data_IF_989823128968
#
_entry.id   IF_989823128968
#
_cell.length_a   1.000
_cell.length_b   1.000
_cell.length_c   1.000
_cell.angle_alpha   90.00
_cell.angle_beta   90.00
_cell.angle_gamma   90.00
#
_symmetry.space_group_name_H-M   'P 1'
#
loop_
_entity.id
_entity.type
_entity.pdbx_description
1 polymer ?
#
# COMPACT_ATOMS: atom_id res chain seq x y z
N UNK A 1 -44.39 -19.01 31.40
CA UNK A 1 -42.65 -18.61 31.62
C UNK A 1 -42.02 -19.23 30.23
N UNK A 2 -42.59 -19.06 29.38
CA UNK A 2 -41.01 -19.67 27.80
C UNK A 2 -40.99 -18.36 26.89
N UNK A 3 -41.19 -16.94 27.07
CA UNK A 3 -40.94 -16.02 25.68
C UNK A 3 -39.56 -15.55 26.88
N UNK A 4 -39.18 -15.43 27.69
CA UNK A 4 -37.77 -14.69 28.22
C UNK A 4 -36.88 -15.14 27.35
N UNK A 5 -36.62 -16.77 27.23
CA UNK A 5 -35.64 -17.28 26.32
C UNK A 5 -35.38 -17.08 25.28
N UNK A 6 -36.10 -16.25 24.25
CA UNK A 6 -35.81 -16.59 22.99
C UNK A 6 -34.88 -14.83 22.72
N UNK A 7 -35.46 -14.02 23.74
CA UNK A 7 -34.79 -12.44 23.45
C UNK A 7 -33.40 -12.52 23.56
N UNK A 8 -32.67 -13.75 24.21
CA UNK A 8 -31.07 -13.68 24.28
C UNK A 8 -30.52 -14.30 23.14
N UNK A 9 -31.34 -15.07 22.19
CA UNK A 9 -30.58 -15.83 21.45
C UNK A 9 -30.19 -14.57 19.92
N UNK A 10 -31.46 -14.04 20.28
CA UNK A 10 -31.46 -12.81 18.78
C UNK A 10 -30.18 -11.44 19.11
N UNK A 11 -29.61 -11.41 20.10
CA UNK A 11 -28.88 -10.17 20.58
C UNK A 11 -27.57 -10.79 20.43
N UNK A 12 -27.28 -12.28 19.72
CA UNK A 12 -25.70 -12.27 19.91
C UNK A 12 -25.65 -12.84 18.32
N UNK A 13 -26.21 -13.03 17.95
CA UNK A 13 -26.47 -13.19 16.17
C UNK A 13 -25.92 -11.69 15.75
N UNK A 14 -26.22 -10.41 16.25
CA UNK A 14 -26.28 -9.41 15.59
C UNK A 14 -24.45 -8.54 15.74
N UNK A 15 -23.56 -9.10 17.00
CA UNK A 15 -22.76 -8.95 18.05
C UNK A 15 -21.19 -9.71 16.75
N UNK A 16 -21.78 -10.22 15.76
CA UNK A 16 -20.22 -10.89 15.09
C UNK A 16 -19.15 -9.53 15.07
N UNK A 17 -18.36 -9.22 15.62
CA UNK A 17 -17.08 -8.33 14.99
C UNK A 17 -17.12 -8.53 13.34
N UNK A 18 -17.05 -7.21 12.96
CA UNK A 18 -16.98 -8.00 11.07
C UNK A 18 -15.26 -8.08 11.46
N UNK A 19 -14.87 -9.06 10.89
CA UNK A 19 -13.33 -9.33 11.09
C UNK A 19 -12.66 -8.47 9.57
N UNK A 20 -12.69 -7.57 10.24
CA UNK A 20 -11.82 -6.61 9.09
C UNK A 20 -10.58 -7.28 8.29
N UNK A 21 -11.12 -8.41 7.78
CA UNK A 21 -9.31 -8.61 7.18
C UNK A 21 -10.23 -8.55 5.78
N UNK A 22 -9.08 -8.15 4.92
CA UNK A 22 -9.53 -7.48 3.64
C UNK A 22 -10.09 -5.74 2.96
N UNK A 23 -9.44 -5.33 3.92
CA UNK A 23 -9.28 -4.26 3.63
C UNK A 23 -8.16 -3.85 2.43
N UNK A 24 -8.65 -3.14 0.82
CA UNK A 24 -7.56 -2.12 0.05
C UNK A 24 -6.73 -1.23 1.01
N UNK A 25 -5.78 -0.67 0.87
CA UNK A 25 -5.20 0.59 0.85
C UNK A 25 -3.97 -0.03 2.38
N UNK A 26 -3.05 -1.07 2.16
CA UNK A 26 -1.74 -1.15 2.98
C UNK A 26 -0.91 -0.78 2.03
N UNK A 27 -0.45 0.30 3.31
CA UNK A 27 0.77 1.04 2.86
C UNK A 27 1.51 0.70 3.76
N UNK A 28 2.91 0.39 3.82
CA UNK A 28 3.96 0.41 4.53
C UNK A 28 5.07 0.68 4.50
N UNK A 29 5.71 1.42 5.27
CA UNK A 29 7.50 1.74 5.54
C UNK A 29 8.40 0.94 6.31
N UNK A 30 9.75 0.95 5.90
CA UNK A 30 10.45 0.09 6.49
C UNK A 30 10.20 0.15 8.44
N UNK A 31 10.63 1.59 8.42
CA UNK A 31 10.03 2.22 10.10
C UNK A 31 8.76 1.95 10.85
N UNK A 32 7.64 1.74 10.37
CA UNK A 32 6.42 1.65 11.30
C UNK A 32 6.50 0.23 12.06
N UNK A 33 7.45 -0.58 11.33
CA UNK A 33 7.49 -1.84 12.23
C UNK A 33 8.05 -1.98 13.37
N UNK A 34 8.67 -0.66 13.86
CA UNK A 34 9.55 -0.36 15.11
C UNK A 34 8.51 0.25 16.12
N UNK A 35 7.75 0.80 15.90
CA UNK A 35 6.41 1.59 17.02
C UNK A 35 5.16 1.23 16.61
N UNK A 36 4.92 0.23 15.79
CA UNK A 36 3.98 -0.30 16.09
C UNK A 36 3.73 -1.28 17.30
N UNK A 37 2.28 -1.24 17.97
CA UNK A 37 2.24 -2.16 19.20
C UNK A 37 2.67 -3.73 19.05
N UNK A 38 2.92 -4.53 20.00
CA UNK A 38 3.53 -6.08 20.35
C UNK A 38 2.50 -6.76 19.28
N UNK A 39 1.40 -6.86 18.94
CA UNK A 39 0.42 -7.16 18.36
C UNK A 39 0.39 -8.07 16.72
N UNK A 40 1.24 -6.65 16.16
CA UNK A 40 1.56 -6.84 14.96
C UNK A 40 3.24 -7.48 14.86
N UNK A 41 3.77 -8.22 15.24
CA UNK A 41 4.89 -8.53 15.02
C UNK A 41 5.41 -9.22 13.83
N UNK A 42 6.68 -8.48 13.40
CA UNK A 42 6.99 -8.89 12.15
C UNK A 42 7.50 -10.00 11.65
N UNK A 43 6.98 -11.19 11.89
CA UNK A 43 6.57 -12.71 11.90
C UNK A 43 5.23 -13.11 10.89
N UNK A 44 4.37 -12.17 11.04
CA UNK A 44 2.94 -11.93 10.27
C UNK A 44 2.71 -10.99 9.39
N UNK A 45 3.21 -10.06 9.28
CA UNK A 45 3.11 -9.59 7.64
C UNK A 45 4.27 -10.96 6.46
N UNK A 46 3.91 -11.74 6.34
CA UNK A 46 4.23 -11.78 4.81
C UNK A 46 4.19 -10.93 3.93
N UNK A 47 5.14 -10.55 3.88
CA UNK A 47 5.42 -9.83 2.66
C UNK A 47 4.85 -10.32 1.47
N UNK A 48 3.94 -9.92 1.26
CA UNK A 48 2.80 -10.54 0.39
C UNK A 48 2.84 -11.78 -0.69
N UNK A 49 3.58 -13.06 -0.44
CA UNK A 49 3.91 -13.86 -1.15
C UNK A 49 4.59 -13.55 -2.80
N UNK A 50 5.91 -13.75 -2.50
CA UNK A 50 6.73 -13.32 -3.87
C UNK A 50 6.20 -12.18 -4.82
N UNK A 51 6.21 -10.77 -4.49
CA UNK A 51 6.06 -10.12 -5.37
C UNK A 51 4.89 -9.33 -5.64
N UNK A 52 4.45 -9.50 -4.58
CA UNK A 52 2.28 -8.92 -4.39
C UNK A 52 2.55 -7.59 -4.23
N UNK A 53 3.20 -6.81 -4.64
CA UNK A 53 3.54 -5.08 -3.74
C UNK A 53 4.28 -4.43 -5.25
N UNK A 54 3.85 -2.96 -5.19
CA UNK A 54 4.71 -1.90 -5.68
C UNK A 54 5.29 -1.12 -5.33
N UNK A 55 6.75 -1.33 -5.32
CA UNK A 55 7.70 -0.38 -4.51
C UNK A 55 7.79 0.94 -5.02
N UNK A 56 8.30 1.95 -4.35
CA UNK A 56 8.53 3.59 -4.42
C UNK A 56 9.93 3.90 -3.65
N UNK A 57 10.62 4.29 -4.69
CA UNK A 57 12.00 4.50 -3.90
C UNK A 57 11.73 6.06 -3.88
N UNK A 58 12.17 6.98 -3.27
CA UNK A 58 12.62 8.32 -3.46
C UNK A 58 14.17 8.89 -3.27
N UNK A 59 15.02 8.64 -4.24
CA UNK A 59 16.56 8.91 -4.26
C UNK A 59 16.67 10.47 -4.79
N UNK A 60 15.89 11.30 -4.49
CA UNK A 60 15.58 13.03 -5.06
C UNK A 60 15.81 13.77 -4.19
N UNK A 61 15.91 14.96 -4.14
CA UNK A 61 16.07 16.05 -3.10
C UNK A 61 14.53 16.14 -2.71
N UNK A 62 12.89 15.92 -3.68
CA UNK A 62 12.24 16.48 -3.37
C UNK A 62 10.93 15.32 -2.85
N UNK A 63 10.13 15.94 -2.05
CA UNK A 63 9.22 15.17 -1.23
C UNK A 63 7.90 15.08 -2.61
N UNK A 64 7.32 13.45 -2.09
CA UNK A 64 6.57 13.64 -3.47
C UNK A 64 5.05 12.90 -2.61
N UNK A 65 3.95 13.28 -3.10
CA UNK A 65 2.57 12.90 -2.48
C UNK A 65 2.20 11.65 -3.79
N UNK A 66 1.79 10.24 -3.31
CA UNK A 66 1.58 9.02 -3.59
C UNK A 66 -0.29 9.20 -3.70
N UNK A 67 -0.97 9.15 -4.83
CA UNK A 67 -2.08 8.73 -5.19
C UNK A 67 -2.16 7.87 -6.32
N UNK A 68 -3.57 7.37 -6.20
CA UNK A 68 -4.06 5.92 -7.42
C UNK A 68 -5.11 5.06 -7.13
N UNK A 69 -5.72 4.84 -8.00
CA UNK A 69 -6.40 3.45 -7.70
C UNK A 69 -6.28 1.65 -8.59
N UNK A 70 -6.51 1.24 -7.94
CA UNK A 70 -6.23 -0.21 -8.11
C UNK A 70 -7.06 -0.92 -9.32
N UNK A 71 -7.00 -1.86 -9.84
CA UNK A 71 -7.21 -2.21 -10.39
C UNK A 71 -9.05 -2.46 -10.80
N UNK A 72 -9.32 -2.96 -9.67
CA UNK A 72 -10.62 -3.10 -9.20
C UNK A 72 -11.49 -1.73 -9.31
N UNK A 73 -10.89 -0.92 -9.45
CA UNK A 73 -11.46 1.09 -9.03
C UNK A 73 -10.96 1.54 -7.96
N UNK A 74 -10.94 0.42 -7.07
CA UNK A 74 -10.83 1.15 -5.24
C UNK A 74 -9.73 2.17 -5.50
N UNK A 75 -9.90 3.52 -4.62
CA UNK A 75 -9.00 4.39 -4.34
C UNK A 75 -7.89 4.15 -3.47
N UNK A 76 -6.70 4.55 -3.97
CA UNK A 76 -5.57 4.36 -3.11
C UNK A 76 -5.69 5.50 -2.02
N UNK A 77 -5.48 5.23 -0.86
CA UNK A 77 -5.26 6.47 0.59
C UNK A 77 -4.10 7.36 0.06
N UNK A 78 -4.04 8.02 0.00
CA UNK A 78 -2.47 8.93 -0.42
C UNK A 78 -1.82 9.18 0.50
N UNK A 79 -0.48 8.86 0.40
CA UNK A 79 0.39 9.07 1.16
C UNK A 79 1.76 9.86 0.39
N UNK A 80 2.77 10.19 1.34
CA UNK A 80 4.24 11.46 1.13
C UNK A 80 4.96 10.05 1.20
N UNK A 81 5.99 10.64 0.48
CA UNK A 81 7.11 9.77 0.72
C UNK A 81 8.20 10.87 0.77
N UNK A 82 8.93 11.12 1.90
CA UNK A 82 10.24 12.73 1.67
C UNK A 82 11.53 11.92 0.84
N UNK A 83 12.13 13.44 0.73
CA UNK A 83 13.34 13.05 0.31
C UNK A 83 14.52 12.44 0.81
N UNK A 84 15.11 11.57 0.32
CA UNK A 84 15.88 10.02 0.60
C UNK A 84 15.17 9.03 1.56
N UNK A 85 13.95 9.43 1.76
CA UNK A 85 13.10 8.59 2.58
C UNK A 85 13.28 6.72 2.08
N UNK A 86 13.37 5.73 3.35
CA UNK A 86 13.55 4.16 2.64
C UNK A 86 12.33 4.22 2.07
N UNK A 87 12.34 3.05 1.63
CA UNK A 87 11.50 2.35 0.14
C UNK A 87 10.00 2.28 1.06
N UNK A 88 9.14 2.74 0.25
CA UNK A 88 7.70 2.72 0.61
C UNK A 88 7.10 1.28 -0.50
N UNK A 89 6.02 0.61 0.21
CA UNK A 89 5.38 -0.67 -0.26
C UNK A 89 4.07 -0.03 -0.55
N UNK A 90 3.78 -0.63 -1.69
CA UNK A 90 1.70 -0.77 -1.83
C UNK A 90 1.35 -2.57 -1.93
N UNK A 91 0.88 -2.52 -0.95
CA UNK A 91 0.38 -4.21 -0.83
C UNK A 91 -0.65 -3.85 -1.85
N UNK A 92 -0.48 -5.36 -2.38
CA UNK A 92 -1.78 -5.67 -4.38
C UNK A 92 -2.09 -6.99 -3.27
N UNK A 93 -1.82 -7.46 -2.36
CA UNK A 93 -2.65 -8.50 -1.79
C UNK A 93 -3.68 -7.60 -0.89
N UNK A 94 -5.17 -8.16 -1.25
CA UNK A 94 -6.83 -7.82 -0.47
C UNK A 94 -7.56 -8.92 -1.26
N UNK A 95 -8.55 -9.05 -0.36
CA UNK A 95 -9.52 -10.13 -0.61
C UNK A 95 -9.55 -11.30 -1.13
N UNK A 96 -7.93 -11.60 -0.34
CA UNK A 96 -7.71 -13.07 -1.09
C UNK A 96 -6.79 -13.26 -2.13
N UNK A 97 -6.58 -12.03 -3.02
CA UNK A 97 -5.84 -12.46 -3.96
C UNK A 97 -5.02 -11.31 -4.69
N UNK A 98 -3.53 -11.54 -5.75
CA UNK A 98 -2.82 -10.60 -5.87
C UNK A 98 -3.57 -9.80 -6.75
N UNK A 99 -3.63 -8.46 -6.47
CA UNK A 99 -4.21 -7.68 -7.68
C UNK A 99 -2.90 -7.66 -8.73
N UNK A 100 -3.03 -6.84 -10.19
CA UNK A 100 -2.28 -7.52 -11.25
C UNK A 100 -1.52 -6.19 -11.14
N UNK A 101 -1.90 -4.60 -10.84
CA UNK A 101 -1.40 -3.63 -10.83
C UNK A 101 -2.55 -2.38 -10.25
N UNK A 102 -2.03 -1.22 -10.73
CA UNK A 102 -2.88 -0.22 -10.39
C UNK A 102 -2.40 1.00 -10.94
N UNK A 103 -3.31 2.29 -11.25
CA UNK A 103 -2.68 3.73 -11.89
C UNK A 103 -2.42 4.60 -10.70
N UNK A 104 -1.01 4.59 -10.99
CA UNK A 104 -0.75 5.93 -9.73
C UNK A 104 -0.20 7.72 -10.52
N UNK A 105 -0.35 7.89 -9.51
CA UNK A 105 -0.04 9.80 -10.19
C UNK A 105 0.93 9.83 -8.86
N UNK A 106 2.50 10.63 -9.19
CA UNK A 106 3.18 10.75 -8.06
C UNK A 106 3.23 12.33 -8.87
N UNK A 107 3.38 13.25 -7.64
CA UNK A 107 3.52 14.42 -7.78
C UNK A 107 4.75 14.82 -6.85
N UNK A 108 5.16 16.06 -6.88
CA UNK A 108 6.31 17.10 -5.79
C UNK A 108 4.94 17.12 -5.12
N UNK A 109 5.79 18.06 -3.45
CA UNK A 109 4.38 18.75 -2.96
C UNK A 109 4.21 20.10 -3.13
N UNK A 110 5.20 20.63 -4.12
CA UNK A 110 4.56 21.81 -5.18
C UNK A 110 4.04 21.89 -5.72
N UNK A 111 3.25 20.37 -6.33
CA UNK A 111 2.22 20.36 -7.33
C UNK A 111 3.24 19.74 -9.16
N UNK A 112 4.30 20.09 -8.83
CA UNK A 112 4.78 19.46 -10.32
C UNK A 112 4.88 17.95 -10.29
N UNK A 113 4.24 17.07 -11.43
CA UNK A 113 4.13 15.75 -11.95
C UNK A 113 5.49 14.91 -12.31
N UNK A 114 5.52 14.15 -11.53
CA UNK A 114 6.65 13.06 -11.52
C UNK A 114 6.76 11.80 -12.59
N UNK A 115 5.16 11.16 -12.28
CA UNK A 115 5.27 9.99 -12.74
C UNK A 115 3.44 10.05 -12.82
N UNK A 116 2.85 9.34 -14.09
CA UNK A 116 1.46 9.13 -14.12
C UNK A 116 1.15 8.07 -14.84
N UNK A 117 0.92 7.03 -14.40
CA UNK A 117 0.64 5.46 -15.39
C UNK A 117 0.46 4.34 -14.74
N UNK A 118 0.10 3.23 -15.66
CA UNK A 118 -0.39 1.74 -14.70
C UNK A 118 0.87 1.43 -14.55
N UNK A 119 0.93 0.76 -13.35
CA UNK A 119 2.05 -0.02 -12.83
C UNK A 119 1.83 -1.44 -12.46
N UNK A 120 2.29 -2.38 -12.55
CA UNK A 120 2.35 -4.18 -12.87
C UNK A 120 2.48 -4.35 -10.99
N UNK A 121 1.99 -5.25 -10.54
CA UNK A 121 2.73 -5.76 -9.27
C UNK A 121 3.84 -6.48 -9.51
N UNK A 122 4.91 -6.39 -8.27
CA UNK A 122 6.49 -6.61 -8.80
C UNK A 122 7.19 -5.75 -9.29
N UNK A 123 7.01 -4.21 -9.88
CA UNK A 123 7.49 -3.09 -10.11
C UNK A 123 8.23 -2.20 -8.71
N UNK A 124 9.09 -1.90 -9.29
CA UNK A 124 9.54 -0.74 -8.47
C UNK A 124 9.94 0.25 -9.43
N UNK A 125 9.37 1.75 -8.83
CA UNK A 125 9.26 3.12 -9.14
C UNK A 125 10.34 3.76 -8.41
N UNK A 126 11.21 3.96 -9.51
CA UNK A 126 12.77 4.90 -8.46
C UNK A 126 12.65 6.33 -8.71
N UNK A 127 12.38 7.36 -8.10
CA UNK A 127 12.40 8.82 -8.57
C UNK A 127 14.14 9.15 -7.91
N UNK A 128 14.66 9.86 -8.74
CA UNK A 128 16.00 10.13 -8.85
C UNK A 128 16.23 11.71 -9.11
N UNK A 129 17.29 12.37 -8.42
CA UNK A 129 17.49 13.66 -9.66
C UNK A 129 18.18 13.23 -10.61
N UNK A 130 17.96 14.46 -11.42
CA UNK A 130 18.01 14.41 -12.88
C UNK A 130 18.58 15.96 -12.94
N UNK A 131 19.00 16.43 -13.93
CA UNK A 131 19.66 17.30 -14.64
C UNK A 131 18.79 18.68 -14.68
N UNK A 132 19.63 19.33 -14.04
CA UNK A 132 19.18 20.81 -13.44
C UNK A 132 18.31 20.90 -12.09
N UNK A 133 18.18 20.02 -11.07
CA UNK A 133 17.43 20.06 -10.59
C UNK A 133 15.64 18.91 -10.41
N UNK A 134 15.73 18.70 -11.58
CA UNK A 134 14.39 18.39 -11.86
C UNK A 134 14.74 16.94 -11.58
N UNK A 135 13.31 15.74 -11.19
CA UNK A 135 13.24 14.66 -10.68
C UNK A 135 12.82 13.49 -12.04
N UNK A 136 13.37 13.00 -11.99
CA UNK A 136 12.40 11.65 -12.92
C UNK A 136 11.99 10.51 -11.98
N UNK A 137 10.95 9.38 -12.85
CA UNK A 137 10.76 8.38 -12.51
C UNK A 137 11.05 7.51 -13.31
N UNK A 138 12.44 6.02 -12.48
CA UNK A 138 12.52 5.44 -13.67
C UNK A 138 11.84 4.10 -13.21
N UNK A 139 10.60 3.27 -14.14
CA UNK A 139 9.81 1.93 -13.59
C UNK A 139 10.77 1.16 -14.07
N UNK A 140 10.75 -0.34 -13.29
CA UNK A 140 11.24 -0.94 -13.49
C UNK A 140 10.59 -2.58 -12.74
N UNK A 141 10.27 -3.63 -13.48
CA UNK A 141 10.05 -4.76 -13.04
C UNK A 141 10.99 -5.84 -12.09
N UNK A 142 11.06 -6.02 -11.00
CA UNK A 142 11.87 -6.52 -10.13
C UNK A 142 12.02 -8.15 -10.76
N UNK A 143 13.41 -8.64 -11.40
CA UNK A 143 13.26 -9.79 -11.95
C UNK A 143 13.20 -10.64 -10.71
N UNK A 144 12.03 -11.94 -11.42
CA UNK A 144 12.60 -12.86 -10.18
C UNK A 144 13.82 -13.59 -10.14
N UNK A 145 14.20 -13.74 -9.32
CA UNK A 145 15.89 -14.75 -9.10
C UNK A 145 14.92 -15.87 -9.22
N UNK A 146 14.61 -17.11 -10.10
CA UNK A 146 14.43 -17.64 -9.78
C UNK A 146 15.38 -18.87 -9.59
#
# INVERSE_FOLDING_TARGET
MKYIAYLFAFVFICAQPVLAENLPNRHFYPNSLQNAAPEATVKDQKLGVFGCYIEILNDSYSSVIVTGRYDDGVPLIPFNIYSFEYSHYIDMFYSGYCHNGMYLNIETFDGYPVFSGYVYTGSTIHIVTWYANKIKADVSLKKKVG
#
